data_IF_317845072812
#
_entry.id   IF_317845072812
#
_cell.length_a   1.000
_cell.length_b   1.000
_cell.length_c   1.000
_cell.angle_alpha   90.00
_cell.angle_beta   90.00
_cell.angle_gamma   90.00
#
_symmetry.space_group_name_H-M   'P 1'
#
loop_
_entity.id
_entity.type
_entity.pdbx_description
1 polymer ?
#
# COMPACT_ATOMS: atom_id res chain seq x y z
N UNK A 1 -10.32 -3.58 -29.67
CA UNK A 1 -11.60 -3.32 -28.25
C UNK A 1 -11.70 -2.48 -27.66
N UNK A 2 -12.76 -1.73 -28.32
CA UNK A 2 -12.60 -0.51 -27.53
C UNK A 2 -13.53 -0.39 -26.13
N UNK A 3 -13.12 0.13 -24.77
CA UNK A 3 -13.26 -0.03 -23.60
C UNK A 3 -14.63 1.22 -23.38
N UNK A 4 -15.73 0.03 -22.97
CA UNK A 4 -16.73 0.61 -22.06
C UNK A 4 -17.19 1.59 -21.39
N UNK A 5 -18.21 2.42 -22.11
CA UNK A 5 -18.09 3.98 -21.43
C UNK A 5 -18.20 3.86 -19.57
N UNK A 6 -18.65 2.82 -19.62
CA UNK A 6 -18.89 2.72 -17.84
C UNK A 6 -18.08 2.39 -17.17
N UNK A 7 -16.49 2.05 -17.72
CA UNK A 7 -15.35 2.17 -17.36
C UNK A 7 -14.36 3.52 -17.08
N UNK A 8 -14.73 4.04 -17.04
CA UNK A 8 -14.12 5.87 -17.12
C UNK A 8 -14.47 6.37 -15.90
N UNK A 9 -16.04 6.49 -15.59
CA UNK A 9 -16.89 6.84 -14.34
C UNK A 9 -16.15 6.26 -13.22
N UNK A 10 -15.87 4.83 -13.19
CA UNK A 10 -15.85 4.29 -11.93
C UNK A 10 -13.87 4.60 -11.53
N UNK A 11 -13.13 4.69 -12.54
CA UNK A 11 -11.70 4.78 -12.68
C UNK A 11 -11.68 6.28 -11.76
N UNK A 12 -12.25 7.47 -12.39
CA UNK A 12 -11.92 8.15 -11.86
C UNK A 12 -12.73 8.53 -10.32
N UNK A 13 -13.83 7.85 -9.69
CA UNK A 13 -14.05 7.66 -8.48
C UNK A 13 -12.98 6.88 -7.52
N UNK A 14 -12.38 5.76 -8.21
CA UNK A 14 -10.98 5.13 -7.38
C UNK A 14 -10.10 6.37 -7.14
N UNK A 15 -9.41 7.10 -8.05
CA UNK A 15 -8.53 7.71 -7.64
C UNK A 15 -9.01 8.76 -6.64
N UNK A 16 -10.04 9.70 -7.22
CA UNK A 16 -10.29 10.49 -6.40
C UNK A 16 -10.18 9.98 -4.48
N UNK A 17 -10.95 8.97 -4.44
CA UNK A 17 -11.03 8.48 -3.11
C UNK A 17 -9.76 8.16 -2.48
N UNK A 18 -9.05 7.41 -3.33
CA UNK A 18 -7.33 7.36 -3.79
C UNK A 18 -6.61 8.36 -3.00
N UNK A 19 -7.03 10.20 -3.40
CA UNK A 19 -6.10 10.60 -3.20
C UNK A 19 -6.51 11.68 -1.87
N UNK A 20 -7.80 11.14 -2.02
CA UNK A 20 -8.27 11.80 -0.01
C UNK A 20 -7.72 11.12 0.82
N UNK A 21 -7.86 9.34 0.51
CA UNK A 21 -6.96 8.80 1.63
C UNK A 21 -5.78 9.11 1.37
N UNK A 22 -4.36 9.10 0.61
CA UNK A 22 -3.27 9.89 0.52
C UNK A 22 -3.22 10.95 1.65
N UNK A 23 -4.14 12.35 1.29
CA UNK A 23 -3.71 13.74 2.19
C UNK A 23 -4.22 13.27 3.44
N UNK A 24 -5.49 12.23 3.56
CA UNK A 24 -5.88 12.19 5.56
C UNK A 24 -3.86 11.69 6.12
N UNK A 25 -3.45 10.37 5.44
CA UNK A 25 -2.89 9.74 5.84
C UNK A 25 -1.24 11.03 5.88
N UNK A 26 -0.98 12.01 5.05
CA UNK A 26 -0.21 12.61 5.19
C UNK A 26 -0.20 13.60 5.93
N UNK A 27 -1.77 14.11 6.85
CA UNK A 27 -2.43 15.13 7.94
C UNK A 27 -1.87 14.56 9.10
N UNK A 28 -1.99 12.92 9.24
CA UNK A 28 -2.09 12.31 10.51
C UNK A 28 -0.39 12.27 10.69
N UNK A 29 0.61 12.07 9.45
CA UNK A 29 1.91 12.73 9.90
C UNK A 29 2.26 13.66 9.91
N UNK A 30 2.02 14.57 9.64
CA UNK A 30 1.87 16.28 9.77
C UNK A 30 1.66 16.45 11.72
N UNK A 31 0.68 16.09 12.22
CA UNK A 31 -0.01 16.05 13.48
C UNK A 31 1.07 15.15 14.22
N UNK A 32 2.08 14.69 13.89
CA UNK A 32 3.26 13.69 14.34
C UNK A 32 2.35 12.39 15.30
N UNK A 33 1.29 11.67 14.83
CA UNK A 33 0.36 10.58 15.13
C UNK A 33 0.94 9.71 14.59
N UNK A 34 0.79 8.01 15.12
CA UNK A 34 1.41 7.03 14.93
C UNK A 34 0.33 6.42 13.96
N UNK A 35 1.02 5.97 13.09
CA UNK A 35 0.59 5.50 11.65
C UNK A 35 0.37 4.15 11.86
N UNK A 36 1.69 2.77 12.70
CA UNK A 36 1.60 1.63 12.64
C UNK A 36 0.56 0.81 13.21
N UNK A 37 -0.26 1.50 14.49
CA UNK A 37 -1.15 0.97 15.20
C UNK A 37 -2.40 1.31 15.14
N UNK A 38 -2.45 2.49 14.08
CA UNK A 38 -3.75 3.41 14.07
C UNK A 38 -4.85 2.82 13.22
N UNK A 39 -6.16 2.51 13.07
CA UNK A 39 -7.28 2.39 12.24
C UNK A 39 -7.86 3.87 11.72
N UNK A 40 -7.83 3.62 10.27
CA UNK A 40 -7.79 4.62 9.44
C UNK A 40 -8.96 5.11 9.48
N UNK A 41 -9.53 6.67 9.59
CA UNK A 41 -11.30 6.82 9.35
C UNK A 41 -11.59 6.76 8.03
N UNK A 42 -10.46 7.48 7.43
CA UNK A 42 -10.91 7.53 6.07
C UNK A 42 -10.40 6.18 5.49
N UNK A 43 -10.83 5.10 4.79
CA UNK A 43 -10.37 3.82 3.85
C UNK A 43 -9.78 4.17 2.94
N UNK A 44 -8.65 3.10 2.23
CA UNK A 44 -8.31 2.71 1.21
C UNK A 44 -9.30 2.39 0.33
N UNK A 45 -9.69 3.27 -0.94
CA UNK A 45 -10.16 2.33 -1.93
C UNK A 45 -9.30 1.16 -2.43
N UNK A 46 -9.61 0.00 -2.57
CA UNK A 46 -8.49 -1.14 -2.72
C UNK A 46 -9.06 -1.02 -4.13
N UNK A 47 -8.02 -1.24 -5.34
CA UNK A 47 -7.90 -0.98 -6.69
C UNK A 47 -8.52 -2.96 -6.93
N UNK A 48 -9.42 -3.14 -7.66
CA UNK A 48 -9.36 -4.12 -8.02
C UNK A 48 -8.75 -4.80 -8.61
N UNK A 49 -8.30 -6.49 -8.80
CA UNK A 49 -7.37 -7.25 -9.25
C UNK A 49 -7.37 -7.28 -10.86
N UNK A 50 -8.89 -7.19 -11.17
CA UNK A 50 -8.91 -6.95 -12.85
C UNK A 50 -8.43 -5.74 -13.43
N UNK A 51 -7.76 -4.69 -12.41
CA UNK A 51 -7.34 -3.70 -13.43
C UNK A 51 -6.04 -3.36 -12.75
N UNK A 52 -5.31 -3.84 -12.07
CA UNK A 52 -4.06 -3.90 -11.32
C UNK A 52 -2.79 -4.48 -11.45
N UNK A 53 -1.80 -4.05 -11.29
CA UNK A 53 -0.66 -5.68 -11.88
C UNK A 53 -0.72 -6.47 -10.57
N UNK A 54 -0.39 -7.32 -10.91
CA UNK A 54 0.12 -8.42 -9.75
C UNK A 54 0.77 -8.13 -8.31
N UNK A 55 1.88 -7.44 -8.75
CA UNK A 55 2.56 -6.27 -7.51
C UNK A 55 1.21 -6.24 -6.25
N UNK A 56 0.27 -5.85 -6.63
CA UNK A 56 -0.91 -5.25 -5.80
C UNK A 56 -2.08 -6.57 -5.57
N UNK A 57 -2.25 -7.54 -6.16
CA UNK A 57 -3.34 -8.42 -5.71
C UNK A 57 -3.51 -9.11 -4.18
N UNK A 58 -2.20 -8.98 -3.71
CA UNK A 58 -2.15 -9.51 -2.16
C UNK A 58 -2.94 -8.27 -1.02
N UNK A 59 -3.10 -7.33 -1.92
CA UNK A 59 -4.26 -6.50 -0.92
C UNK A 59 -5.86 -6.74 -0.81
N UNK A 60 -6.31 -7.73 -2.00
CA UNK A 60 -7.20 -7.77 -1.84
C UNK A 60 -7.76 -9.06 -0.86
N UNK A 61 -6.71 -10.02 -0.22
CA UNK A 61 -6.73 -10.81 0.17
C UNK A 61 -6.51 -10.59 1.78
N UNK A 62 -5.91 -9.17 2.30
CA UNK A 62 -5.38 -8.60 3.42
C UNK A 62 -6.09 -8.48 4.16
N UNK A 63 -6.62 -9.15 5.67
CA UNK A 63 -8.09 -8.63 6.94
C UNK A 63 -7.32 -7.17 7.14
N UNK A 64 -7.90 -6.34 6.92
CA UNK A 64 -7.39 -4.76 7.37
C UNK A 64 -7.23 -4.20 6.46
N UNK A 65 -7.47 -4.62 4.99
CA UNK A 65 -7.07 -3.66 3.43
C UNK A 65 -7.19 -2.47 3.79
N UNK A 66 -8.61 -1.89 4.37
CA UNK A 66 -9.00 -0.57 4.24
C UNK A 66 -8.64 0.10 5.53
N UNK A 67 -8.23 0.32 6.33
CA UNK A 67 -8.22 1.07 7.35
C UNK A 67 -6.79 0.64 8.45
N UNK A 68 -6.04 -0.16 7.90
CA UNK A 68 -4.47 -0.25 8.37
C UNK A 68 -4.11 0.71 7.43
N UNK A 69 -2.37 0.63 7.88
CA UNK A 69 -1.79 1.43 7.04
C UNK A 69 -0.55 0.61 6.05
N UNK A 70 -0.68 -0.77 5.85
CA UNK A 70 0.09 -1.51 5.03
C UNK A 70 -0.26 -1.45 3.68
N UNK A 71 -1.82 -1.38 3.66
CA UNK A 71 -2.41 -1.45 1.84
C UNK A 71 -1.93 0.43 1.36
N UNK A 72 -2.09 1.30 2.59
CA UNK A 72 -2.00 2.62 1.65
C UNK A 72 0.05 2.42 1.47
N UNK A 73 0.74 2.19 2.30
CA UNK A 73 2.13 1.72 1.83
C UNK A 73 2.57 1.10 0.67
N UNK A 74 1.87 -0.17 0.41
CA UNK A 74 1.86 -0.80 -0.60
C UNK A 74 1.50 0.01 -2.22
N UNK A 75 0.75 0.50 -1.72
CA UNK A 75 0.03 1.53 -3.21
C UNK A 75 1.23 2.94 -3.38
N UNK A 76 1.74 3.61 -2.02
CA UNK A 76 2.63 4.49 -2.63
C UNK A 76 3.86 3.72 -3.20
N UNK A 77 4.56 2.78 -2.92
CA UNK A 77 4.93 1.78 -3.39
C UNK A 77 5.17 1.85 -4.69
N UNK A 78 3.75 1.43 -5.06
CA UNK A 78 3.59 0.82 -6.55
C UNK A 78 3.67 2.55 -7.27
N UNK A 79 3.45 3.33 -7.00
CA UNK A 79 2.51 4.40 -7.75
C UNK A 79 4.43 4.96 -7.69
N UNK A 80 5.54 4.82 -6.55
CA UNK A 80 6.64 5.27 -6.86
C UNK A 80 7.38 4.88 -7.91
N UNK A 81 6.78 3.52 -8.40
CA UNK A 81 8.05 2.51 -9.28
C UNK A 81 7.21 2.78 -10.66
N UNK A 82 6.53 3.82 -10.75
CA UNK A 82 6.02 4.70 -12.17
C UNK A 82 6.67 5.80 -12.00
N UNK A 83 6.97 6.50 -11.21
CA UNK A 83 7.65 7.94 -11.25
C UNK A 83 9.24 7.80 -10.76
N UNK A 84 9.78 7.14 -10.49
CA UNK A 84 10.98 6.55 -10.36
C UNK A 84 11.16 5.40 -9.89
N UNK A 85 12.47 5.05 -11.37
CA UNK A 85 12.75 3.80 -11.23
C UNK A 85 14.17 3.10 -10.95
N UNK A 86 14.55 4.32 -9.62
CA UNK A 86 15.58 4.50 -9.13
C UNK A 86 15.45 4.52 -7.56
N UNK A 87 14.10 4.51 -6.85
CA UNK A 87 13.33 4.70 -5.96
C UNK A 87 13.83 3.75 -4.86
N UNK A 88 14.65 3.46 -4.02
CA UNK A 88 14.59 3.00 -2.90
C UNK A 88 13.85 2.77 -1.95
N UNK A 89 12.96 3.98 -2.21
CA UNK A 89 11.49 4.35 -0.71
C UNK A 89 10.80 2.48 -0.45
N UNK A 90 10.50 1.43 -1.15
CA UNK A 90 9.99 0.35 -0.52
C UNK A 90 11.24 -0.57 0.30
N UNK A 91 12.15 -0.35 -0.80
CA UNK A 91 13.33 -1.00 0.46
C UNK A 91 13.39 -0.47 1.91
N UNK A 92 13.55 0.71 2.06
CA UNK A 92 14.06 2.00 3.31
C UNK A 92 12.53 1.49 3.98
N UNK A 93 11.50 1.71 3.55
CA UNK A 93 10.52 0.98 4.25
C UNK A 93 10.46 -0.31 4.59
N UNK A 94 10.57 -0.78 4.13
CA UNK A 94 10.78 -2.55 4.36
C UNK A 94 11.81 -2.81 5.49
N UNK A 95 13.02 -2.13 5.40
CA UNK A 95 13.98 -2.31 6.64
C UNK A 95 13.46 -1.76 7.87
N UNK A 96 12.66 -0.06 7.56
CA UNK A 96 12.27 0.13 8.94
C UNK A 96 10.80 -0.20 9.71
N UNK A 97 10.30 -1.10 9.03
CA UNK A 97 9.38 -2.00 9.30
C UNK A 97 10.07 -3.50 10.28
N UNK A 98 11.11 -3.92 9.74
CA UNK A 98 11.71 -4.69 9.80
C UNK A 98 12.79 -4.35 11.22
N UNK A 99 13.02 -3.27 11.62
CA UNK A 99 14.01 -2.39 12.26
C UNK A 99 12.55 -2.39 13.51
N UNK A 100 11.20 -2.97 13.96
CA UNK A 100 10.55 -2.32 14.72
C UNK A 100 11.11 -3.34 15.78
N UNK A 101 11.29 -3.33 17.02
CA UNK A 101 11.75 -4.39 18.00
C UNK A 101 10.93 -5.26 18.23
N UNK A 102 10.99 -6.37 18.08
CA UNK A 102 10.55 -7.66 18.37
C UNK A 102 10.24 -7.71 20.18
N UNK A 103 9.11 -7.89 20.61
CA UNK A 103 8.92 -8.26 21.97
C UNK A 103 6.96 -9.16 21.54
N UNK A 104 7.10 -9.71 22.63
CA UNK A 104 6.05 -10.46 22.77
C UNK A 104 4.51 -9.80 23.08
N UNK A 105 4.40 -8.33 23.35
CA UNK A 105 3.83 -7.55 23.62
C UNK A 105 2.44 -6.88 22.20
N UNK A 106 3.64 -6.81 21.18
CA UNK A 106 2.92 -6.34 19.86
C UNK A 106 3.06 -7.31 18.64
N UNK A 107 2.12 -7.71 17.92
CA UNK A 107 1.95 -8.41 16.80
C UNK A 107 2.01 -7.51 15.65
N UNK A 108 2.95 -7.10 15.10
CA UNK A 108 3.24 -5.98 14.41
C UNK A 108 2.45 -6.47 12.60
N UNK A 109 2.25 -7.20 12.54
CA UNK A 109 1.59 -8.18 11.18
C UNK A 109 0.44 -7.93 11.76
N UNK A 110 -0.23 -7.57 12.95
CA UNK A 110 -1.50 -7.71 13.04
C UNK A 110 -1.92 -6.26 13.01
N UNK A 111 -1.19 -5.51 13.76
CA UNK A 111 -1.15 -4.03 13.67
C UNK A 111 -1.30 -2.99 12.60
N UNK A 112 -0.39 -3.23 11.32
CA UNK A 112 -0.15 -2.93 10.47
C UNK A 112 -0.83 -3.35 9.51
N UNK A 113 -1.67 -4.55 9.57
CA UNK A 113 -1.93 -5.52 8.47
C UNK A 113 -1.56 -6.07 7.71
N UNK A 114 -0.16 -6.36 8.23
CA UNK A 114 0.94 -7.22 7.03
C UNK A 114 0.24 -8.56 6.58
N UNK A 115 0.29 -8.83 5.53
CA UNK A 115 0.14 -10.01 5.01
C UNK A 115 1.25 -10.93 5.24
N UNK A 116 1.10 -12.75 5.46
CA UNK A 116 1.61 -13.52 5.91
C UNK A 116 3.11 -13.68 5.10
N UNK A 117 4.14 -13.21 5.31
CA UNK A 117 4.80 -13.43 4.27
C UNK A 117 5.46 -11.80 3.76
N UNK A 118 5.19 -10.65 3.58
CA UNK A 118 5.00 -9.67 3.52
C UNK A 118 6.36 -8.74 2.54
N UNK A 119 7.11 -9.21 3.49
CA UNK A 119 8.79 -9.38 2.92
C UNK A 119 9.36 -9.74 1.86
N UNK A 120 8.38 -10.93 1.39
CA UNK A 120 9.24 -11.71 -0.11
C UNK A 120 8.17 -11.25 -0.94
N UNK A 121 7.20 -10.48 -0.73
CA UNK A 121 6.89 -10.15 -1.69
C UNK A 121 7.50 -8.97 -2.74
N UNK A 122 7.40 -8.94 -4.20
CA UNK A 122 7.93 -8.24 -5.26
C UNK A 122 7.66 -6.86 -4.79
N UNK A 123 7.34 -6.66 -4.34
CA UNK A 123 7.26 -5.19 -4.18
C UNK A 123 7.89 -4.33 -3.13
N UNK A 124 8.20 -5.43 -1.85
CA UNK A 124 9.14 -5.42 -1.01
C UNK A 124 10.40 -6.14 -0.67
N UNK A 125 10.69 -7.25 -1.50
CA UNK A 125 12.15 -7.49 -2.00
C UNK A 125 13.34 -6.76 -2.42
N UNK A 126 14.15 -5.97 -1.93
CA UNK A 126 15.57 -5.64 -1.84
C UNK A 126 16.39 -6.10 -3.96
N UNK A 127 16.26 -7.32 -3.73
CA UNK A 127 16.81 -8.04 -4.92
C UNK A 127 15.67 -7.78 -6.46
N UNK A 128 14.22 -7.70 -5.86
CA UNK A 128 12.95 -7.48 -6.91
C UNK A 128 12.64 -5.95 -7.32
N UNK A 129 13.51 -5.59 -8.76
CA UNK A 129 12.64 -4.01 -8.80
C UNK A 129 11.21 -3.93 -9.68
N UNK A 130 10.63 -3.39 -8.95
CA UNK A 130 9.37 -2.97 -9.53
C UNK A 130 9.41 -2.38 -10.76
N UNK A 131 9.47 -2.08 -11.93
CA UNK A 131 9.66 -1.10 -12.91
C UNK A 131 7.94 -1.15 -13.33
N UNK A 132 7.21 0.14 -13.21
CA UNK A 132 5.99 0.37 -13.91
C UNK A 132 5.04 -0.40 -13.64
N UNK A 133 4.98 -0.31 -12.04
CA UNK A 133 4.10 -1.54 -11.34
C UNK A 133 4.42 -3.26 -11.71
N UNK A 134 5.31 -3.50 -12.15
CA UNK A 134 5.56 -5.05 -13.12
C UNK A 134 6.90 -5.39 -12.28
N UNK A 135 6.80 -6.58 -11.01
CA UNK A 135 7.95 -7.09 -11.03
C UNK A 135 8.39 -8.58 -11.36
#
# INVERSE_FOLDING_TARGET
MIPCPQSRGRARKTLTSLLQHLNYVRNVCAHHSRLWNRQMTVKLAIPNKAVVEESLHHLEETPGATDRIYPTLATIAYILSFVNDSDIWSHRVATHIQSFPGNNLINLEQAMALPAGWGKLALWDPKIRVINGKS
#
